data_IF_978774756519
#
_entry.id   IF_978774756519
#
_cell.length_a   1.000
_cell.length_b   1.000
_cell.length_c   1.000
_cell.angle_alpha   90.00
_cell.angle_beta   90.00
_cell.angle_gamma   90.00
#
_symmetry.space_group_name_H-M   'P 1'
#
loop_
_entity.id
_entity.type
_entity.pdbx_description
1 polymer ?
#
# COMPACT_ATOMS: atom_id res chain seq x y z
N UNK A 1 -31.34 -9.86 -2.55
CA UNK A 1 -30.35 -10.44 -1.91
C UNK A 1 -29.25 -9.95 -1.80
N UNK A 2 -28.56 -9.48 -0.54
CA UNK A 2 -27.28 -9.18 0.08
C UNK A 2 -26.17 -9.87 -0.90
N UNK A 3 -25.22 -9.50 -1.43
CA UNK A 3 -23.98 -9.92 -2.06
C UNK A 3 -23.62 -10.72 -0.89
N UNK A 4 -22.65 -11.77 -0.55
CA UNK A 4 -21.92 -12.47 0.05
C UNK A 4 -20.44 -12.50 -0.63
N UNK A 5 -19.44 -12.16 0.14
CA UNK A 5 -18.05 -12.64 -0.01
C UNK A 5 -18.02 -13.82 0.24
N UNK A 6 -17.61 -14.67 -1.10
CA UNK A 6 -16.92 -15.75 -0.56
C UNK A 6 -18.15 -16.93 0.08
N UNK A 7 -19.17 -16.24 -0.32
CA UNK A 7 -20.95 -17.00 -0.23
C UNK A 7 -21.45 -17.08 1.13
N UNK A 8 -20.12 -16.42 2.26
CA UNK A 8 -20.10 -17.01 3.72
C UNK A 8 -20.42 -15.52 4.50
N UNK A 9 -19.68 -14.13 4.38
CA UNK A 9 -20.18 -13.18 4.81
C UNK A 9 -20.92 -11.85 3.89
N UNK A 10 -21.93 -11.52 4.36
CA UNK A 10 -22.57 -10.34 4.05
C UNK A 10 -21.65 -9.25 3.69
N UNK A 11 -21.96 -8.44 2.27
CA UNK A 11 -21.08 -7.27 1.71
C UNK A 11 -21.81 -5.93 2.41
N UNK A 12 -22.86 -5.96 3.06
CA UNK A 12 -23.25 -5.04 3.88
C UNK A 12 -22.88 -4.78 5.32
N UNK A 13 -22.36 -6.33 6.29
CA UNK A 13 -21.74 -6.46 7.23
C UNK A 13 -21.16 -5.87 7.59
N UNK A 14 -21.36 -4.49 8.99
CA UNK A 14 -20.37 -3.74 8.91
C UNK A 14 -20.54 -3.54 10.74
N UNK A 15 -19.66 -3.90 11.28
CA UNK A 15 -19.55 -3.73 13.41
C UNK A 15 -18.82 -2.38 13.52
N UNK A 16 -19.66 -0.89 14.14
CA UNK A 16 -19.14 -0.09 14.72
C UNK A 16 -17.94 -0.64 15.14
N UNK A 17 -16.77 -0.18 15.38
CA UNK A 17 -15.59 -0.25 16.90
C UNK A 17 -16.04 1.14 17.44
N UNK A 18 -16.36 2.09 17.11
CA UNK A 18 -16.80 3.68 17.77
C UNK A 18 -17.69 3.82 18.36
N UNK A 19 -18.40 2.51 18.61
CA UNK A 19 -19.87 2.34 19.39
C UNK A 19 -19.46 2.53 20.85
N UNK A 20 -18.26 1.62 21.29
CA UNK A 20 -17.44 1.73 22.34
C UNK A 20 -16.60 2.76 23.08
N UNK A 21 -17.52 3.38 23.72
CA UNK A 21 -16.86 4.99 24.77
C UNK A 21 -15.37 4.83 24.90
N UNK A 22 -14.55 3.89 25.16
CA UNK A 22 -13.21 4.00 25.60
C UNK A 22 -12.46 4.33 24.11
N UNK A 23 -12.70 4.02 23.21
CA UNK A 23 -12.27 3.62 21.88
C UNK A 23 -12.78 4.90 21.28
N UNK A 24 -13.87 5.39 21.23
CA UNK A 24 -14.07 6.40 20.66
C UNK A 24 -13.37 7.71 21.40
N UNK A 25 -13.07 7.57 22.45
CA UNK A 25 -12.36 8.40 23.54
C UNK A 25 -10.65 8.77 22.87
N UNK A 26 -10.08 7.32 22.67
CA UNK A 26 -8.94 7.78 22.43
C UNK A 26 -9.12 8.18 20.93
N UNK A 27 -9.81 7.53 19.81
CA UNK A 27 -9.56 8.58 18.64
C UNK A 27 -9.90 9.95 18.57
N UNK A 28 -10.96 10.36 19.33
CA UNK A 28 -10.72 11.76 19.27
C UNK A 28 -9.59 12.63 19.95
N UNK A 29 -9.11 11.91 21.16
CA UNK A 29 -7.34 12.51 21.59
C UNK A 29 -6.26 12.36 20.59
N UNK A 30 -5.65 14.14 20.32
CA UNK A 30 -4.57 14.47 20.20
C UNK A 30 -3.42 13.37 20.05
N UNK A 31 -3.20 12.82 21.25
CA UNK A 31 -2.56 11.85 21.90
C UNK A 31 -2.27 10.60 20.58
N UNK A 32 -3.32 10.05 19.95
CA UNK A 32 -3.56 8.56 19.69
C UNK A 32 -2.59 8.60 18.31
N UNK A 33 -3.00 10.00 16.97
CA UNK A 33 -1.32 10.20 16.24
C UNK A 33 -0.54 10.32 16.81
N UNK A 34 -0.16 11.19 17.84
CA UNK A 34 1.09 11.62 18.43
C UNK A 34 1.62 10.83 18.88
N UNK A 35 1.46 9.59 19.48
CA UNK A 35 2.46 9.31 20.96
C UNK A 35 2.94 8.10 19.56
N UNK A 36 2.20 7.67 18.47
CA UNK A 36 2.53 6.16 18.00
C UNK A 36 3.84 7.03 16.89
N UNK A 37 3.27 8.36 16.21
CA UNK A 37 3.81 9.02 15.31
C UNK A 37 5.84 9.64 16.18
N UNK A 38 5.84 9.78 17.48
CA UNK A 38 6.74 10.23 17.91
C UNK A 38 7.86 8.88 18.50
N UNK A 39 7.26 7.81 18.67
CA UNK A 39 7.71 6.48 18.63
C UNK A 39 8.59 5.93 17.48
N UNK A 40 7.58 6.14 16.21
CA UNK A 40 8.01 5.76 15.34
C UNK A 40 9.40 6.79 14.72
N UNK A 41 8.90 8.10 15.04
CA UNK A 41 10.29 9.08 14.80
C UNK A 41 11.45 8.49 15.54
N UNK A 42 11.35 8.43 17.20
CA UNK A 42 12.39 7.38 17.15
C UNK A 42 13.25 6.17 16.62
N UNK A 43 12.34 5.72 16.41
CA UNK A 43 12.62 4.22 15.42
C UNK A 43 13.01 5.09 14.19
N UNK A 44 12.67 5.38 13.59
CA UNK A 44 13.35 6.05 12.27
C UNK A 44 14.09 7.13 12.12
N UNK A 45 14.91 7.60 13.72
CA UNK A 45 16.23 8.11 14.23
C UNK A 45 17.18 6.99 14.07
N UNK A 46 16.77 6.16 14.85
CA UNK A 46 18.06 4.78 14.86
C UNK A 46 18.17 4.41 13.91
N UNK A 47 17.61 3.97 12.50
CA UNK A 47 17.59 3.70 11.10
C UNK A 47 18.54 4.22 10.49
N UNK A 48 18.10 5.78 10.58
CA UNK A 48 19.13 6.84 9.84
C UNK A 48 20.54 6.90 10.38
N UNK A 49 20.69 6.24 12.06
CA UNK A 49 21.58 6.54 12.41
C UNK A 49 22.76 5.33 11.89
N UNK A 50 22.04 4.20 12.07
CA UNK A 50 22.45 2.56 11.78
C UNK A 50 22.78 2.82 10.13
N UNK A 51 21.91 3.12 9.26
CA UNK A 51 22.57 3.63 8.18
C UNK A 51 23.50 4.12 7.49
N UNK A 52 23.70 5.83 8.39
CA UNK A 52 24.96 6.50 8.54
C UNK A 52 26.15 6.01 8.79
N UNK A 53 25.88 5.04 10.24
CA UNK A 53 27.52 4.28 10.79
C UNK A 53 27.41 3.37 11.15
N UNK A 54 26.40 2.42 10.68
CA UNK A 54 26.74 0.80 10.48
C UNK A 54 27.76 0.30 9.15
N UNK A 55 28.68 1.24 8.37
CA UNK A 55 29.67 0.83 7.25
C UNK A 55 29.16 -0.04 6.40
N UNK A 56 30.00 -0.84 6.06
CA UNK A 56 29.70 -1.58 4.91
C UNK A 56 29.61 -3.41 4.97
N UNK A 57 28.67 -3.42 5.92
CA UNK A 57 28.07 -4.46 6.04
C UNK A 57 27.16 -5.07 5.64
N UNK A 58 27.35 -6.63 5.39
CA UNK A 58 26.51 -7.47 4.35
C UNK A 58 24.66 -7.16 4.64
N UNK A 59 23.77 -6.64 3.81
CA UNK A 59 22.99 -5.79 3.64
C UNK A 59 21.56 -6.45 5.28
N UNK A 60 21.72 -8.15 5.04
CA UNK A 60 20.77 -8.94 6.12
C UNK A 60 21.36 -8.37 8.15
N UNK A 61 22.84 -8.17 7.98
CA UNK A 61 23.11 -7.55 9.06
C UNK A 61 23.37 -6.45 9.64
N UNK A 62 22.89 -5.32 8.99
CA UNK A 62 22.58 -3.78 9.01
C UNK A 62 20.90 -3.73 10.00
N UNK A 63 20.72 -3.04 10.49
CA UNK A 63 19.70 -2.92 11.43
C UNK A 63 18.98 -1.56 10.28
N UNK A 64 19.65 -1.08 9.64
CA UNK A 64 18.72 -0.04 9.27
C UNK A 64 18.07 -1.08 7.63
N UNK A 65 18.31 -1.77 7.01
CA UNK A 65 18.21 -2.23 6.15
C UNK A 65 17.35 -3.87 6.33
N UNK A 66 17.36 -4.30 7.42
CA UNK A 66 16.78 -5.05 8.64
C UNK A 66 15.57 -4.73 8.58
N UNK A 67 15.27 -3.70 9.17
CA UNK A 67 14.07 -3.44 9.81
C UNK A 67 13.00 -2.22 8.77
N UNK A 68 14.05 -1.97 7.95
CA UNK A 68 12.85 -1.15 6.68
C UNK A 68 12.84 -2.23 6.02
N UNK A 69 13.47 -3.15 5.07
CA UNK A 69 13.13 -3.71 4.02
C UNK A 69 12.35 -5.03 4.29
N UNK A 70 12.88 -5.59 5.49
CA UNK A 70 12.03 -7.01 6.09
C UNK A 70 11.26 -6.63 7.32
N UNK A 71 11.68 -6.58 8.62
CA UNK A 71 10.57 -6.36 9.15
C UNK A 71 9.59 -5.17 9.13
N UNK A 72 9.52 -3.92 8.74
CA UNK A 72 8.55 -3.18 8.12
C UNK A 72 7.70 -3.39 7.12
N UNK A 73 8.38 -4.50 6.16
CA UNK A 73 7.95 -4.71 4.91
C UNK A 73 6.44 -6.38 5.52
N UNK A 74 7.13 -6.61 6.18
CA UNK A 74 6.62 -7.75 6.47
C UNK A 74 5.18 -7.22 7.61
N UNK A 75 5.32 -6.72 8.28
CA UNK A 75 4.42 -5.52 9.19
C UNK A 75 3.23 -4.82 8.34
N UNK A 76 3.84 -4.46 6.89
CA UNK A 76 2.78 -3.68 6.75
C UNK A 76 2.20 -4.56 5.62
N UNK A 77 2.87 -5.86 4.81
CA UNK A 77 1.96 -5.99 4.12
C UNK A 77 1.34 -7.10 4.90
N UNK A 78 1.73 -7.90 5.96
CA UNK A 78 0.77 -9.36 6.78
C UNK A 78 -0.18 -8.69 7.48
N UNK A 79 -0.08 -7.63 8.14
CA UNK A 79 -0.73 -6.92 8.85
C UNK A 79 -1.64 -5.93 8.60
N UNK A 80 -0.74 -4.48 8.59
CA UNK A 80 -1.45 -2.95 8.32
C UNK A 80 -2.06 -3.00 7.58
N UNK A 81 -1.87 -3.04 6.14
CA UNK A 81 -3.02 -3.40 5.00
C UNK A 81 -3.63 -4.06 5.48
N UNK A 82 -4.33 -5.74 5.23
CA UNK A 82 -4.74 -6.02 5.36
C UNK A 82 -6.01 -5.99 6.54
N UNK A 83 -5.74 -5.59 7.73
CA UNK A 83 -6.53 -5.23 8.91
C UNK A 83 -7.22 -3.75 8.94
N UNK A 84 -5.32 -3.32 9.09
CA UNK A 84 -5.25 -1.42 8.98
C UNK A 84 -5.79 -0.65 8.16
N UNK A 85 -5.81 -0.87 6.97
CA UNK A 85 -6.04 0.08 5.61
C UNK A 85 -4.75 0.73 5.33
N UNK A 86 -4.96 1.84 5.65
CA UNK A 86 -3.68 3.10 5.34
C UNK A 86 -3.30 3.80 6.86
N UNK A 87 -3.65 2.85 7.96
CA UNK A 87 -2.99 3.61 9.10
C UNK A 87 -1.46 3.74 9.65
N UNK A 88 -0.46 3.37 9.01
CA UNK A 88 0.78 3.43 7.82
C UNK A 88 0.77 5.17 7.94
N UNK A 89 0.19 5.69 7.11
CA UNK A 89 -0.04 7.13 6.34
C UNK A 89 0.02 7.75 7.71
N UNK A 90 -1.37 7.37 8.41
CA UNK A 90 -0.97 8.05 10.39
C UNK A 90 -0.09 8.32 10.76
N UNK A 91 0.82 6.94 11.07
CA UNK A 91 1.91 7.36 11.98
C UNK A 91 3.32 7.44 11.28
N UNK A 92 2.94 7.70 9.89
CA UNK A 92 4.54 7.71 8.96
C UNK A 92 5.18 8.84 9.62
N UNK A 93 6.67 8.96 9.75
CA UNK A 93 7.63 9.78 10.17
C UNK A 93 7.85 10.97 9.19
N UNK A 94 7.85 10.30 7.64
CA UNK A 94 8.38 11.01 6.69
C UNK A 94 7.72 12.69 6.70
N UNK A 95 6.03 12.47 6.75
CA UNK A 95 5.51 13.96 6.14
C UNK A 95 5.42 14.78 7.56
N UNK A 96 5.68 14.14 8.56
CA UNK A 96 5.55 14.46 9.91
C UNK A 96 6.42 16.07 9.92
N UNK A 97 7.91 15.83 9.51
CA UNK A 97 8.52 17.27 9.47
C UNK A 97 7.98 18.18 8.76
N UNK A 98 7.55 17.58 7.46
CA UNK A 98 6.23 18.94 6.52
C UNK A 98 5.61 19.56 7.13
N UNK A 99 4.67 18.63 8.01
CA UNK A 99 3.60 19.06 8.92
C UNK A 99 3.70 20.11 9.95
N UNK A 100 4.91 19.96 10.80
CA UNK A 100 5.10 20.80 11.94
C UNK A 100 5.38 21.88 11.49
N UNK A 101 6.42 22.24 10.69
CA UNK A 101 6.86 23.34 9.22
C UNK A 101 5.67 24.29 9.35
N UNK A 102 4.85 23.52 8.62
CA UNK A 102 3.68 24.26 7.96
C UNK A 102 2.56 24.48 9.15
N UNK A 103 3.03 23.89 10.38
CA UNK A 103 1.73 24.18 11.72
C UNK A 103 2.52 25.29 12.41
N UNK A 104 3.65 25.10 12.17
CA UNK A 104 4.78 26.14 13.40
C UNK A 104 4.42 25.45 14.70
N UNK A 105 4.32 24.32 15.04
CA UNK A 105 4.12 23.54 16.39
C UNK A 105 3.34 22.13 16.14
N UNK A 106 4.01 21.67 17.45
CA UNK A 106 3.52 20.34 17.45
C UNK A 106 2.04 19.42 17.79
N UNK A 107 1.08 20.13 17.81
CA UNK A 107 0.15 20.10 18.33
C UNK A 107 -1.12 20.97 18.72
N UNK A 108 -0.58 22.01 18.28
CA UNK A 108 -1.25 23.33 18.29
C UNK A 108 -2.43 23.49 17.16
N UNK A 109 -3.51 23.89 17.12
CA UNK A 109 -4.58 23.83 15.62
C UNK A 109 -3.91 25.23 15.13
N UNK A 110 -4.11 25.18 13.44
CA UNK A 110 -3.73 26.38 13.07
C UNK A 110 -4.11 26.70 11.69
N UNK A 111 -5.13 27.16 11.57
CA UNK A 111 -5.96 27.35 10.15
C UNK A 111 -5.19 27.66 9.18
N UNK A 112 -4.17 28.73 9.28
CA UNK A 112 -3.33 29.18 8.51
C UNK A 112 -1.77 28.49 8.69
N UNK A 113 -2.14 27.55 7.40
CA UNK A 113 -0.36 27.49 7.03
C UNK A 113 0.50 27.85 6.66
N UNK A 114 2.07 27.70 7.77
CA UNK A 114 2.81 28.48 6.89
C UNK A 114 3.12 27.96 5.64
N UNK A 115 3.94 28.43 4.41
CA UNK A 115 4.55 28.32 3.56
C UNK A 115 3.46 29.11 2.64
N UNK A 116 4.11 28.76 1.33
CA UNK A 116 3.20 29.05 -0.02
C UNK A 116 1.97 28.76 -0.59
N UNK A 117 1.78 27.85 -0.07
CA UNK A 117 0.27 27.10 0.07
C UNK A 117 -0.53 27.16 -1.27
N UNK A 118 0.44 26.72 -2.23
CA UNK A 118 -0.38 26.62 -3.54
C UNK A 118 -0.62 25.57 -4.04
N UNK A 119 -1.76 25.60 -4.80
CA UNK A 119 -2.43 24.03 -4.87
C UNK A 119 -1.78 23.29 -6.20
N UNK A 120 -2.35 22.15 -6.01
CA UNK A 120 -1.75 21.23 -6.64
C UNK A 120 -2.47 21.21 -8.37
N UNK A 121 -1.66 21.42 -9.53
CA UNK A 121 -2.18 21.97 -10.75
C UNK A 121 -3.13 20.60 -10.91
N UNK A 122 -4.62 20.82 -11.61
CA UNK A 122 -5.04 20.16 -11.87
C UNK A 122 -4.60 19.07 -12.81
N UNK A 123 -4.14 19.16 -13.86
CA UNK A 123 -3.86 17.99 -14.35
C UNK A 123 -2.95 17.06 -13.78
N UNK A 124 -2.21 16.55 -12.85
CA UNK A 124 -1.29 15.91 -12.34
C UNK A 124 -2.17 15.89 -11.11
N UNK A 125 -3.72 15.44 -11.03
CA UNK A 125 -4.80 15.56 -9.61
C UNK A 125 -4.59 13.96 -10.56
N UNK A 126 -3.66 12.59 -10.51
CA UNK A 126 -3.45 11.74 -10.74
C UNK A 126 -2.80 10.77 -9.92
N UNK A 127 -2.60 9.34 -10.00
CA UNK A 127 -1.73 8.63 -9.60
C UNK A 127 -0.82 8.20 -10.22
N UNK A 128 -0.45 9.05 -11.65
CA UNK A 128 0.55 8.80 -12.57
C UNK A 128 1.80 9.29 -12.70
N UNK A 129 2.09 9.97 -11.33
CA UNK A 129 3.58 10.69 -11.10
C UNK A 129 3.33 9.64 -9.71
N UNK A 130 3.14 9.36 -9.39
CA UNK A 130 3.33 7.87 -8.02
C UNK A 130 3.68 6.57 -8.49
N UNK A 131 2.97 6.68 -9.58
CA UNK A 131 3.28 4.96 -10.44
C UNK A 131 4.41 5.39 -10.91
N UNK A 132 5.24 6.56 -12.04
CA UNK A 132 6.28 6.47 -12.45
C UNK A 132 7.19 6.30 -11.27
N UNK A 133 7.04 7.41 -10.23
CA UNK A 133 8.30 7.56 -9.40
C UNK A 133 8.24 6.08 -8.78
N UNK A 134 7.33 5.10 -8.36
CA UNK A 134 7.73 3.83 -7.35
C UNK A 134 8.36 3.29 -8.69
N UNK A 135 8.15 2.87 -9.91
CA UNK A 135 8.65 2.32 -10.39
C UNK A 135 10.02 2.60 -10.92
N UNK A 136 10.55 4.19 -10.69
CA UNK A 136 11.42 4.04 -10.53
C UNK A 136 12.70 3.69 -8.75
N UNK A 137 11.53 3.59 -8.33
CA UNK A 137 12.34 3.03 -7.29
C UNK A 137 12.32 1.73 -6.83
N UNK A 138 11.87 0.70 -8.07
CA UNK A 138 12.17 -0.21 -7.68
C UNK A 138 13.35 -1.08 -8.92
N UNK A 139 13.34 0.26 -10.14
CA UNK A 139 14.88 -0.21 -10.30
C UNK A 139 15.99 -0.35 -9.78
N UNK A 140 16.57 0.87 -8.58
CA UNK A 140 17.09 0.43 -7.73
C UNK A 140 17.05 -0.76 -6.21
N UNK A 141 16.19 -0.96 -6.62
CA UNK A 141 16.04 -1.95 -4.89
C UNK A 141 16.76 -2.50 -4.77
N UNK A 142 17.95 -3.24 -5.95
CA UNK A 142 18.72 -4.51 -5.27
C UNK A 142 20.27 -3.35 -4.69
N UNK A 143 20.34 -2.25 -5.03
CA UNK A 143 21.18 -1.33 -4.43
C UNK A 143 20.80 -1.31 -2.97
N UNK A 144 19.07 -0.76 -3.21
CA UNK A 144 18.76 -0.33 -1.47
C UNK A 144 18.84 -1.53 -0.28
N UNK A 145 18.62 -2.44 -0.67
CA UNK A 145 18.41 -3.73 0.03
C UNK A 145 20.02 -4.38 0.27
N UNK A 146 20.79 -3.91 -0.25
CA UNK A 146 22.50 -4.70 0.10
C UNK A 146 23.01 -3.55 0.51
N UNK A 147 23.03 -1.99 0.60
CA UNK A 147 23.41 -1.72 0.84
C UNK A 147 22.76 -0.37 2.05
N UNK A 148 23.47 -0.25 3.30
CA UNK A 148 22.97 0.84 4.20
C UNK A 148 23.06 1.95 3.63
N UNK A 149 23.96 2.56 3.31
CA UNK A 149 24.23 4.28 2.85
C UNK A 149 23.17 4.23 1.68
N UNK A 150 22.99 3.26 1.07
CA UNK A 150 22.22 3.64 -0.39
C UNK A 150 20.33 4.30 0.49
N UNK A 151 20.25 2.99 0.95
CA UNK A 151 18.91 3.28 2.26
C UNK A 151 18.97 4.70 2.85
N UNK A 152 20.06 5.01 3.37
CA UNK A 152 20.01 6.12 3.72
C UNK A 152 19.80 7.26 2.89
N UNK A 153 20.28 7.06 2.15
CA UNK A 153 20.07 8.44 1.24
C UNK A 153 18.77 8.29 0.34
N UNK A 154 18.44 7.24 0.67
CA UNK A 154 16.78 7.22 -0.19
C UNK A 154 16.22 7.99 0.93
N UNK A 155 16.29 7.29 2.16
CA UNK A 155 15.06 7.84 3.44
C UNK A 155 15.14 9.34 3.53
N UNK A 156 16.69 9.83 3.57
CA UNK A 156 17.02 11.24 3.36
C UNK A 156 16.30 12.21 2.52
N UNK A 157 16.81 11.43 1.47
CA UNK A 157 15.70 12.39 -0.02
C UNK A 157 14.33 12.60 -0.10
N UNK A 158 13.64 11.45 0.09
CA UNK A 158 12.34 11.30 0.69
C UNK A 158 11.87 12.27 2.17
N UNK A 159 12.60 12.69 3.01
CA UNK A 159 12.63 13.48 4.04
C UNK A 159 12.43 15.11 3.72
N UNK A 160 13.74 15.32 2.99
CA UNK A 160 13.92 16.64 2.33
C UNK A 160 12.80 16.71 1.47
N UNK A 161 12.78 15.96 0.04
CA UNK A 161 11.84 16.39 -0.44
C UNK A 161 9.80 16.66 -0.21
N UNK A 162 9.72 15.65 0.81
CA UNK A 162 8.20 15.97 1.55
C UNK A 162 8.65 17.38 1.98
N UNK A 163 9.70 17.70 2.85
CA UNK A 163 9.55 19.17 3.30
C UNK A 163 9.46 20.31 2.51
N UNK A 164 10.06 19.95 1.33
CA UNK A 164 10.10 21.03 0.74
C UNK A 164 8.81 21.27 -0.11
N UNK A 165 8.42 19.79 -0.62
CA UNK A 165 7.11 19.72 -1.03
C UNK A 165 5.52 20.24 -0.05
N UNK A 166 5.83 20.16 0.87
CA UNK A 166 4.90 20.52 2.01
C UNK A 166 5.03 21.74 2.39
N UNK A 167 6.05 22.76 2.35
CA UNK A 167 6.06 24.22 2.36
C UNK A 167 5.57 24.80 1.13
N UNK A 168 6.19 24.50 -0.04
CA UNK A 168 5.70 24.93 -1.23
C UNK A 168 4.35 24.55 -1.71
N UNK A 169 3.83 23.27 -1.13
CA UNK A 169 2.22 22.84 -1.88
C UNK A 169 1.34 22.93 -0.48
N UNK A 170 0.04 23.11 -0.56
CA UNK A 170 -0.43 23.11 1.12
C UNK A 170 -1.31 21.41 1.49
N UNK A 171 -0.79 21.37 2.64
CA UNK A 171 -1.13 19.79 3.51
C UNK A 171 -0.48 18.84 2.97
N UNK A 172 -0.94 17.75 2.84
CA UNK A 172 -0.73 16.39 2.55
C UNK A 172 -0.25 16.06 0.91
N UNK A 173 0.00 17.27 -0.41
CA UNK A 173 0.20 17.01 -1.40
C UNK A 173 1.34 16.03 -1.52
N UNK A 174 2.34 15.83 -0.88
CA UNK A 174 3.40 15.00 -0.98
C UNK A 174 3.04 13.56 -1.26
N UNK A 175 2.16 13.36 -0.08
CA UNK A 175 1.62 11.69 0.30
C UNK A 175 0.69 11.36 -0.56
N UNK A 176 -0.36 12.46 -1.51
CA UNK A 176 -1.23 12.23 -2.25
C UNK A 176 -1.18 12.12 -3.28
N UNK A 177 -0.11 13.17 -4.07
CA UNK A 177 -0.21 13.35 -5.90
C UNK A 177 1.66 12.84 -6.04
N UNK A 178 2.17 12.74 -5.44
CA UNK A 178 3.82 13.15 -5.47
C UNK A 178 4.86 12.12 -4.93
N UNK A 179 5.37 12.39 -3.79
CA UNK A 179 6.32 11.84 -3.48
C UNK A 179 6.37 10.52 -2.45
N UNK A 180 5.11 9.96 -2.13
CA UNK A 180 5.22 8.65 -1.48
C UNK A 180 4.99 7.03 -2.29
N UNK A 181 6.10 6.93 -2.84
CA UNK A 181 5.70 5.83 -3.62
C UNK A 181 4.95 4.56 -3.33
N UNK A 182 4.90 4.47 -1.82
CA UNK A 182 4.40 3.58 -0.52
C UNK A 182 2.85 4.04 -0.40
N UNK A 183 2.24 4.92 -0.42
CA UNK A 183 1.36 6.04 -0.40
C UNK A 183 0.32 5.24 -1.61
N UNK A 184 0.84 5.85 -2.97
CA UNK A 184 -0.32 5.05 -4.33
C UNK A 184 -0.28 3.63 -4.01
N UNK A 185 0.10 2.96 -3.35
CA UNK A 185 -0.24 1.30 -3.45
C UNK A 185 -0.89 1.03 -2.44
N UNK A 186 -0.60 1.80 -0.92
CA UNK A 186 -1.17 1.22 0.33
C UNK A 186 -2.79 2.18 0.08
N UNK A 187 -2.93 2.97 -1.27
CA UNK A 187 -4.07 2.91 -1.42
C UNK A 187 -4.39 2.32 -1.94
N UNK A 188 -3.87 1.48 -3.30
CA UNK A 188 -4.99 1.10 -4.08
C UNK A 188 -5.24 -0.37 -2.96
N UNK A 189 -4.74 -1.06 -2.22
CA UNK A 189 -4.19 -2.39 -1.22
C UNK A 189 -5.59 -2.08 -0.02
N UNK A 190 -5.50 -1.08 0.32
CA UNK A 190 -6.75 -0.13 1.57
C UNK A 190 -8.03 -0.61 1.05
N UNK A 191 -8.13 -1.14 -0.17
CA UNK A 191 -9.45 -1.52 -0.84
C UNK A 191 -9.94 -2.69 -0.22
N UNK A 192 -8.78 -3.62 0.10
CA UNK A 192 -8.82 -4.75 0.72
C UNK A 192 -9.22 -4.63 2.18
N UNK A 193 -8.72 -3.69 2.61
CA UNK A 193 -8.92 -3.60 4.08
C UNK A 193 -9.89 -3.70 5.03
N UNK A 194 -9.60 -4.40 5.90
CA UNK A 194 -11.15 -5.01 7.22
C UNK A 194 -11.69 -3.98 7.96
N UNK A 195 -10.96 -2.79 8.15
CA UNK A 195 -11.21 -1.18 8.56
C UNK A 195 -11.38 0.25 7.70
N UNK A 196 -12.34 1.01 8.18
CA UNK A 196 -12.89 1.75 6.94
C UNK A 196 -13.49 3.06 8.13
N UNK A 197 -13.06 4.08 7.41
CA UNK A 197 -14.00 5.30 8.10
C UNK A 197 -15.12 5.69 7.20
N UNK A 198 -15.78 5.88 7.67
CA UNK A 198 -17.27 6.30 6.93
C UNK A 198 -17.98 6.97 8.01
N UNK A 199 -19.22 7.91 7.55
CA UNK A 199 -20.35 8.46 8.32
C UNK A 199 -21.27 7.80 8.93
N UNK A 200 -21.91 7.92 9.88
CA UNK A 200 -22.82 6.70 10.90
C UNK A 200 -23.61 6.82 9.88
N UNK A 201 -24.71 8.35 9.57
CA UNK A 201 -25.74 9.35 9.13
C UNK A 201 -25.22 10.07 7.86
N UNK A 202 -25.34 9.51 7.19
CA UNK A 202 -25.39 10.55 5.60
C UNK A 202 -26.61 11.97 5.81
N UNK A 203 -27.74 11.38 6.54
CA UNK A 203 -28.96 12.55 6.46
C UNK A 203 -28.24 13.99 7.20
N UNK A 204 -27.80 13.32 8.64
CA UNK A 204 -27.12 14.51 9.59
C UNK A 204 -26.06 15.44 8.69
N UNK A 205 -25.06 14.69 7.99
CA UNK A 205 -24.45 14.85 7.47
C UNK A 205 -24.13 15.55 5.81
N UNK A 206 -25.85 15.51 5.06
CA UNK A 206 -26.24 16.33 4.37
C UNK A 206 -26.73 17.45 4.99
N UNK A 207 -27.82 17.73 5.86
CA UNK A 207 -27.75 18.51 6.74
C UNK A 207 -27.32 20.18 7.47
N UNK A 208 -26.27 19.25 7.63
CA UNK A 208 -24.83 20.13 8.08
C UNK A 208 -24.59 21.23 6.98
N UNK A 209 -24.75 22.75 7.15
CA UNK A 209 -23.99 23.36 6.23
C UNK A 209 -22.79 23.68 6.29
N UNK A 210 -22.13 23.62 7.18
CA UNK A 210 -20.87 24.38 7.64
C UNK A 210 -20.05 22.99 7.83
N UNK A 211 -19.24 22.27 6.56
CA UNK A 211 -18.44 21.45 6.47
C UNK A 211 -17.47 21.56 7.81
N UNK A 212 -17.36 21.45 8.98
CA UNK A 212 -15.55 21.41 9.53
C UNK A 212 -15.18 20.25 9.49
N UNK A 213 -15.13 19.32 8.91
CA UNK A 213 -14.43 18.09 8.33
C UNK A 213 -13.72 18.38 7.29
N UNK A 214 -13.98 19.60 6.38
CA UNK A 214 -13.19 20.25 5.00
C UNK A 214 -12.82 21.23 5.40
N UNK A 215 -13.63 22.62 6.52
CA UNK A 215 -12.61 23.68 6.55
C UNK A 215 -11.74 23.77 7.73
N UNK A 216 -11.87 22.79 8.71
CA UNK A 216 -11.69 22.73 10.02
C UNK A 216 -12.14 23.41 10.95
N UNK A 217 -11.33 23.19 12.24
CA UNK A 217 -11.88 24.40 13.72
C UNK A 217 -11.30 24.53 14.45
N UNK A 218 -11.34 24.94 16.07
CA UNK A 218 -10.33 24.96 16.88
C UNK A 218 -10.11 23.53 17.46
N UNK A 219 -10.66 22.41 16.74
CA UNK A 219 -10.62 20.95 17.93
C UNK A 219 -9.70 19.95 16.83
N UNK A 220 -9.59 20.87 15.67
CA UNK A 220 -9.22 20.01 14.55
C UNK A 220 -8.73 20.44 13.29
N UNK A 221 -7.85 20.12 12.65
CA UNK A 221 -7.56 20.72 11.37
C UNK A 221 -8.23 20.13 9.69
N UNK A 222 -8.84 20.70 9.05
CA UNK A 222 -9.40 20.25 7.96
C UNK A 222 -8.83 19.33 7.50
N UNK A 223 -9.46 18.25 7.02
CA UNK A 223 -8.73 17.01 5.99
C UNK A 223 -7.68 16.75 5.56
N UNK A 224 -6.38 16.69 5.66
CA UNK A 224 -5.15 17.05 5.41
C UNK A 224 -4.74 15.87 3.84
N UNK A 225 -5.94 15.15 3.55
CA UNK A 225 -5.40 14.74 2.27
C UNK A 225 -6.67 15.10 1.25
N UNK A 226 -6.95 16.07 1.72
CA UNK A 226 -8.58 16.68 0.75
C UNK A 226 -9.37 16.14 0.07
N UNK A 227 -9.87 15.26 0.94
CA UNK A 227 -10.71 14.33 0.49
C UNK A 227 -12.40 14.74 1.18
N UNK A 228 -13.39 14.78 1.23
CA UNK A 228 -14.78 14.85 1.66
C UNK A 228 -14.97 13.81 2.70
N UNK A 229 -14.89 13.94 3.98
CA UNK A 229 -15.08 13.02 5.16
C UNK A 229 -16.39 12.44 4.95
N UNK A 230 -17.27 12.93 4.75
CA UNK A 230 -18.64 12.77 4.82
C UNK A 230 -19.27 11.75 3.40
N UNK A 231 -18.27 11.68 2.44
CA UNK A 231 -18.86 10.96 1.05
C UNK A 231 -17.89 10.10 0.60
N UNK A 232 -17.12 9.62 1.81
CA UNK A 232 -16.19 8.33 1.21
C UNK A 232 -16.27 7.28 0.89
N UNK A 233 -16.12 7.00 -0.26
CA UNK A 233 -16.84 5.73 -0.84
C UNK A 233 -15.96 4.18 -0.90
N UNK A 234 -14.56 5.12 -0.97
CA UNK A 234 -13.50 4.03 -0.85
C UNK A 234 -12.08 4.58 0.11
N UNK A 235 -11.52 3.90 0.50
CA UNK A 235 -10.68 3.99 1.41
C UNK A 235 -9.26 4.45 0.56
N UNK A 236 -8.93 4.21 -1.11
CA UNK A 236 -7.57 4.67 -1.60
C UNK A 236 -7.13 6.24 -1.73
N UNK A 237 -7.79 7.06 -1.29
CA UNK A 237 -7.37 8.47 -1.23
C UNK A 237 -7.50 8.53 0.46
N UNK A 238 -8.04 7.67 1.63
CA UNK A 238 -7.88 8.45 3.24
C UNK A 238 -6.90 7.85 3.90
N UNK A 239 -5.69 8.22 4.12
CA UNK A 239 -4.99 8.06 4.76
C UNK A 239 -5.13 7.91 6.01
N UNK A 240 -6.34 8.20 6.98
CA UNK A 240 -7.21 7.46 8.22
C UNK A 240 -6.46 8.15 9.36
N UNK A 241 -5.91 9.85 8.92
CA UNK A 241 -5.09 10.99 10.05
C UNK A 241 -6.35 10.84 11.28
N UNK A 242 -7.49 10.47 11.62
CA UNK A 242 -8.42 10.74 12.50
C UNK A 242 -8.96 12.33 12.68
N UNK A 243 -8.41 13.25 12.01
CA UNK A 243 -8.83 14.64 12.16
C UNK A 243 -10.23 14.90 11.71
N UNK A 244 -11.14 13.80 11.03
CA UNK A 244 -12.50 13.92 11.07
C UNK A 244 -13.27 13.64 12.05
N UNK A 245 -12.56 13.21 13.30
CA UNK A 245 -13.27 12.71 14.12
C UNK A 245 -13.36 14.09 14.91
N UNK A 246 -11.99 14.66 15.70
CA UNK A 246 -11.82 16.27 16.03
C UNK A 246 -12.74 16.52 15.92
N UNK A 247 -12.51 16.85 14.39
CA UNK A 247 -13.54 18.43 13.59
C UNK A 247 -15.28 18.22 13.56
N UNK A 248 -15.24 17.08 13.41
CA UNK A 248 -16.88 17.20 13.49
C UNK A 248 -18.03 17.40 14.66
N UNK A 249 -18.21 18.62 14.52
CA UNK A 249 -18.87 18.85 15.77
C UNK A 249 -20.29 17.88 16.08
N UNK A 250 -21.30 17.33 15.29
CA UNK A 250 -22.53 16.18 15.81
C UNK A 250 -21.74 15.11 15.68
N UNK A 251 -20.80 14.83 16.03
CA UNK A 251 -19.82 13.46 16.23
C UNK A 251 -20.35 11.78 15.52
N UNK A 252 -20.31 12.43 14.04
CA UNK A 252 -21.17 11.53 12.85
C UNK A 252 -19.85 10.46 12.55
N UNK A 253 -18.88 10.49 12.71
CA UNK A 253 -17.76 9.78 12.09
C UNK A 253 -17.49 8.78 12.62
N UNK A 254 -17.42 7.55 12.35
CA UNK A 254 -17.46 6.02 12.63
C UNK A 254 -16.41 5.27 12.11
N UNK A 255 -15.49 4.74 12.77
CA UNK A 255 -14.73 3.39 12.42
C UNK A 255 -15.52 2.45 12.29
N UNK A 256 -15.48 1.10 11.40
CA UNK A 256 -16.36 0.20 11.18
C UNK A 256 -15.28 -0.59 10.59
N UNK A 257 -15.41 -1.94 11.11
CA UNK A 257 -15.22 -3.14 10.80
C UNK A 257 -15.73 -4.04 9.75
N UNK A 258 -15.52 -4.21 8.73
CA UNK A 258 -16.20 -4.51 7.51
C UNK A 258 -15.57 -6.06 6.95
N UNK A 259 -16.77 -6.11 5.91
CA UNK A 259 -15.31 -7.52 4.93
C UNK A 259 -14.26 -7.38 4.43
N UNK A 260 -13.46 -8.05 3.71
CA UNK A 260 -12.38 -7.49 2.99
C UNK A 260 -12.40 -7.42 1.58
N UNK A 261 -12.27 -6.68 0.88
CA UNK A 261 -12.56 -6.48 -1.01
C UNK A 261 -13.53 -5.61 -0.88
N UNK A 262 -14.23 -5.24 0.09
CA UNK A 262 -15.51 -5.20 -0.27
C UNK A 262 -16.07 -3.36 -0.81
N UNK A 263 -14.93 -2.50 -0.62
CA UNK A 263 -14.18 -1.30 -1.25
C UNK A 263 -14.39 -1.25 -2.98
N UNK A 264 -13.65 -2.32 -2.97
CA UNK A 264 -13.40 -3.15 -4.92
C UNK A 264 -14.90 -3.34 -5.87
N UNK A 265 -15.79 -3.25 -4.97
CA UNK A 265 -16.98 -3.06 -5.44
C UNK A 265 -17.96 -1.70 -5.57
N UNK A 266 -16.87 -0.75 -5.17
CA UNK A 266 -17.31 0.78 -5.26
C UNK A 266 -16.74 1.34 -6.31
N UNK A 267 -17.60 1.30 -7.75
CA UNK A 267 -17.55 2.31 -8.78
C UNK A 267 -17.10 4.11 -9.20
N UNK A 268 -16.97 4.69 -8.17
CA UNK A 268 -16.71 5.81 -7.78
C UNK A 268 -15.64 6.22 -8.24
N UNK A 269 -15.01 7.09 -9.16
CA UNK A 269 -13.83 7.22 -8.98
C UNK A 269 -12.67 6.78 -9.92
N UNK A 270 -12.97 5.35 -10.23
CA UNK A 270 -12.20 4.55 -10.70
C UNK A 270 -11.44 4.59 -12.09
N UNK A 271 -10.29 5.39 -12.05
CA UNK A 271 -9.35 5.88 -13.04
C UNK A 271 -8.59 4.39 -13.68
N UNK A 272 -7.54 4.83 -15.19
CA UNK A 272 -6.63 4.09 -15.61
C UNK A 272 -5.88 4.38 -14.59
N UNK A 273 -5.04 5.63 -14.09
CA UNK A 273 -4.33 5.16 -13.35
C UNK A 273 -4.62 4.36 -11.97
N UNK A 274 -4.93 4.42 -11.36
CA UNK A 274 -5.51 2.92 -10.45
C UNK A 274 -5.24 1.36 -11.42
N UNK A 275 -5.86 1.50 -12.53
CA UNK A 275 -5.34 -0.05 -13.01
C UNK A 275 -3.75 0.14 -13.37
N UNK A 276 -3.31 1.01 -13.54
CA UNK A 276 -1.78 0.93 -14.32
C UNK A 276 -1.21 0.85 -12.51
N UNK A 277 -1.39 0.86 -11.80
CA UNK A 277 -1.03 0.84 -10.38
C UNK A 277 -1.17 -0.88 -10.14
N UNK A 278 -2.39 -1.11 -10.14
CA UNK A 278 -2.80 -2.55 -10.08
C UNK A 278 -1.90 -3.49 -10.87
N UNK A 279 -1.73 -3.54 -12.07
CA UNK A 279 -0.73 -4.35 -13.35
C UNK A 279 0.99 -3.51 -12.43
N UNK A 280 1.00 -2.84 -12.54
CA UNK A 280 2.62 -2.24 -11.51
C UNK A 280 3.19 -3.19 -10.22
N UNK A 281 2.09 -3.25 -9.79
CA UNK A 281 2.28 -4.07 -8.64
C UNK A 281 2.57 -5.37 -8.85
N UNK A 282 1.40 -5.93 -9.45
CA UNK A 282 1.41 -7.49 -9.75
C UNK A 282 2.77 -7.96 -11.15
N UNK A 283 3.47 -7.18 -11.75
CA UNK A 283 4.68 -7.32 -12.19
C UNK A 283 5.60 -7.05 -11.60
N UNK A 284 5.58 -6.17 -10.59
CA UNK A 284 6.86 -5.45 -9.63
C UNK A 284 6.74 -7.06 -8.28
N UNK A 285 5.88 -8.10 -7.83
CA UNK A 285 6.02 -9.07 -6.97
C UNK A 285 6.60 -10.07 -7.89
N UNK A 286 6.34 -10.20 -9.03
CA UNK A 286 6.55 -11.69 -10.11
C UNK A 286 8.10 -11.19 -10.26
N UNK A 287 8.71 -10.11 -10.18
CA UNK A 287 9.89 -9.70 -10.99
C UNK A 287 10.79 -9.92 -9.89
N UNK A 288 10.44 -9.18 -8.74
CA UNK A 288 11.40 -9.43 -7.14
C UNK A 288 11.34 -10.31 -7.04
N UNK A 289 10.42 -11.64 -7.08
CA UNK A 289 10.70 -13.06 -6.68
C UNK A 289 11.78 -13.20 -7.86
N UNK A 290 12.12 -13.01 -8.84
CA UNK A 290 13.39 -13.82 -10.20
C UNK A 290 14.14 -13.18 -9.60
N UNK A 291 14.42 -11.69 -9.24
CA UNK A 291 15.41 -11.34 -8.68
C UNK A 291 16.38 -11.78 -7.39
N UNK A 292 15.13 -11.87 -6.11
CA UNK A 292 15.42 -11.77 -4.50
C UNK A 292 15.30 -13.39 -4.30
N UNK A 293 13.98 -14.21 -4.93
CA UNK A 293 14.61 -15.68 -4.48
C UNK A 293 14.33 -16.83 -5.48
N UNK A 294 14.10 -16.01 -6.61
CA UNK A 294 14.74 -17.07 -7.84
C UNK A 294 15.82 -17.21 -8.33
N UNK A 295 16.42 -18.75 -9.20
CA UNK A 295 17.44 -19.52 -9.37
C UNK A 295 18.32 -18.89 -10.46
N UNK A 296 17.69 -17.68 -10.72
CA UNK A 296 18.60 -16.82 -11.73
C UNK A 296 19.19 -15.69 -11.76
N UNK A 297 20.59 -16.40 -10.71
CA UNK A 297 21.79 -15.26 -10.38
C UNK A 297 22.17 -13.86 -11.15
N UNK A 298 21.79 -14.34 -12.55
CA UNK A 298 22.49 -13.19 -13.84
C UNK A 298 21.15 -12.14 -13.87
N UNK A 299 20.11 -12.13 -13.35
CA UNK A 299 19.05 -11.09 -12.97
C UNK A 299 19.70 -10.49 -11.66
N UNK A 300 19.87 -11.01 -10.73
CA UNK A 300 20.11 -10.38 -9.24
C UNK A 300 21.48 -9.53 -9.33
N UNK A 301 22.75 -9.91 -10.55
CA UNK A 301 23.61 -9.57 -10.78
C UNK A 301 23.42 -8.07 -11.82
N UNK A 302 22.81 -7.98 -12.93
CA UNK A 302 22.03 -6.95 -13.47
C UNK A 302 21.01 -6.21 -12.60
N UNK A 303 20.27 -6.51 -11.34
CA UNK A 303 19.61 -5.20 -10.51
C UNK A 303 20.74 -4.29 -9.58
N UNK A 304 21.53 -5.32 -9.30
CA UNK A 304 23.00 -4.61 -8.72
C UNK A 304 23.99 -4.08 -9.59
N UNK A 305 24.15 -3.84 -10.59
CA UNK A 305 24.59 -3.33 -11.52
C UNK A 305 26.15 -3.67 -11.60
N UNK A 306 26.50 -4.76 -11.58
CA UNK A 306 27.62 -5.24 -11.48
C UNK A 306 28.48 -4.87 -12.71
N UNK A 307 27.53 -4.51 -14.31
CA UNK A 307 27.80 -3.79 -15.15
C UNK A 307 26.68 -3.41 -16.02
N UNK A 308 27.20 -1.97 -16.61
CA UNK A 308 26.18 -0.98 -16.97
C UNK A 308 25.43 -0.93 -17.56
N UNK A 309 25.29 -2.21 -18.59
CA UNK A 309 24.78 -2.28 -19.90
C UNK A 309 23.78 -3.50 -18.98
N UNK A 310 23.83 -4.49 -18.48
CA UNK A 310 23.25 -5.68 -17.61
C UNK A 310 22.45 -4.71 -16.82
N UNK A 311 22.59 -3.47 -16.32
CA UNK A 311 21.59 -2.55 -15.31
C UNK A 311 20.72 -1.55 -16.13
N UNK A 312 21.32 -1.45 -17.84
CA UNK A 312 20.15 -0.80 -18.26
C UNK A 312 18.67 -2.04 -19.09
N UNK A 313 19.73 -2.89 -19.10
CA UNK A 313 18.70 -4.16 -20.08
C UNK A 313 17.78 -4.23 -18.92
N UNK A 314 18.35 -4.13 -17.44
CA UNK A 314 17.50 -4.95 -16.34
C UNK A 314 15.91 -3.73 -16.47
N UNK A 315 16.55 -2.44 -16.05
CA UNK A 315 15.51 -1.31 -16.54
C UNK A 315 14.54 -1.33 -17.74
N UNK A 316 14.73 -1.56 -18.79
CA UNK A 316 14.17 -1.53 -19.65
C UNK A 316 13.09 -3.17 -19.62
N UNK A 317 13.79 -3.77 -19.57
CA UNK A 317 12.81 -5.16 -18.74
C UNK A 317 12.53 -5.11 -18.28
N UNK A 318 12.35 -4.51 -17.04
CA UNK A 318 10.93 -4.34 -16.16
C UNK A 318 10.32 -3.46 -16.27
N UNK A 319 10.74 -2.53 -17.23
CA UNK A 319 9.70 -1.48 -17.36
C UNK A 319 9.17 -2.09 -18.68
N UNK A 320 9.12 -2.44 -19.58
CA UNK A 320 8.20 -3.10 -20.63
C UNK A 320 7.28 -4.41 -20.03
N UNK A 321 7.96 -5.49 -19.16
CA UNK A 321 6.78 -6.17 -18.14
C UNK A 321 6.32 -5.30 -17.75
N UNK A 322 6.19 -4.51 -16.86
CA UNK A 322 5.23 -4.08 -16.27
C UNK A 322 3.75 -2.74 -16.96
N UNK A 323 4.74 -2.09 -18.07
CA UNK A 323 4.09 -0.91 -18.72
C UNK A 323 3.05 -1.68 -20.14
N UNK A 324 4.02 -3.25 -20.70
CA UNK A 324 3.19 -3.30 -21.72
C UNK A 324 2.80 -4.50 -21.63
N UNK A 325 3.68 -5.66 -21.36
CA UNK A 325 3.67 -6.67 -21.23
C UNK A 325 2.10 -7.37 -20.42
N UNK A 326 2.39 -7.01 -19.29
CA UNK A 326 1.02 -7.55 -18.55
C UNK A 326 -0.26 -6.69 -18.93
N UNK A 327 -0.18 -5.30 -19.28
CA UNK A 327 -1.09 -4.65 -19.42
C UNK A 327 -1.91 -5.40 -21.03
N UNK A 328 -0.71 -5.39 -21.64
CA UNK A 328 -0.90 -5.62 -23.56
C UNK A 328 -1.78 -7.51 -23.10
N UNK A 329 -1.26 -8.38 -22.24
CA UNK A 329 -1.55 -9.50 -22.25
C UNK A 329 -3.35 -9.27 -21.44
N UNK A 330 -3.01 -8.69 -20.43
CA UNK A 330 -4.41 -8.47 -19.94
C UNK A 330 -5.67 -7.68 -21.00
N UNK A 331 -4.85 -7.00 -22.09
CA UNK A 331 -6.02 -5.92 -22.74
C UNK A 331 -7.10 -7.43 -23.71
N UNK A 332 -5.77 -8.27 -24.09
CA UNK A 332 -6.28 -9.52 -24.77
C UNK A 332 -7.76 -10.44 -24.15
N UNK A 333 -7.45 -10.25 -23.19
CA UNK A 333 -8.08 -11.12 -22.03
C UNK A 333 -9.41 -10.09 -22.10
N UNK A 334 -9.14 -8.98 -21.54
CA UNK A 334 -10.89 -8.01 -21.59
C UNK A 334 -11.23 -7.75 -22.83
N UNK A 335 -10.55 -8.08 -24.16
CA UNK A 335 -11.03 -8.27 -25.33
C UNK A 335 -12.25 -9.18 -25.42
N UNK A 336 -11.08 -10.44 -25.18
CA UNK A 336 -11.87 -11.43 -25.65
C UNK A 336 -13.46 -11.47 -24.50
N UNK A 337 -13.10 -11.02 -23.16
CA UNK A 337 -14.23 -10.42 -22.36
C UNK A 337 -15.58 -9.79 -23.01
N UNK A 338 -15.28 -8.74 -23.57
CA UNK A 338 -16.11 -8.04 -24.59
C UNK A 338 -16.79 -8.74 -25.78
N UNK A 339 -16.16 -9.76 -25.88
CA UNK A 339 -16.92 -10.60 -27.40
C UNK A 339 -17.97 -11.37 -26.89
N UNK A 340 -17.07 -11.80 -25.77
CA UNK A 340 -18.14 -13.11 -25.22
C UNK A 340 -19.03 -12.45 -24.13
N UNK A 341 -18.86 -11.43 -23.92
CA UNK A 341 -19.95 -10.69 -22.54
C UNK A 341 -21.38 -10.15 -23.37
N UNK A 342 -20.94 -8.92 -24.12
CA UNK A 342 -21.36 -7.36 -24.48
C UNK A 342 -20.16 -6.37 -25.06
N UNK A 343 -20.56 -6.15 -26.46
CA UNK A 343 -20.33 -5.54 -27.24
C UNK A 343 -19.79 -4.30 -27.41
N UNK A 344 -21.20 -3.74 -27.25
CA UNK A 344 -21.71 -2.03 -26.79
C UNK A 344 -20.83 -1.59 -25.75
N UNK A 345 -20.80 -2.48 -24.34
CA UNK A 345 -19.59 -1.68 -23.30
C UNK A 345 -18.70 -0.90 -23.98
N UNK A 346 -17.87 0.10 -23.66
CA UNK A 346 -16.57 0.65 -24.04
C UNK A 346 -15.82 -0.23 -23.08
N UNK A 347 -14.36 -0.44 -24.29
CA UNK A 347 -13.22 -1.37 -24.10
C UNK A 347 -12.70 -0.56 -22.36
N UNK A 348 -12.82 0.33 -22.72
CA UNK A 348 -11.96 1.60 -21.71
C UNK A 348 -12.76 1.32 -20.11
N UNK A 349 -13.41 1.26 -20.05
CA UNK A 349 -14.28 0.81 -19.12
C UNK A 349 -14.11 -0.77 -18.57
N UNK A 350 -14.46 -1.55 -19.14
CA UNK A 350 -13.95 -2.73 -19.01
C UNK A 350 -12.49 -2.83 -18.70
N UNK A 351 -11.80 -2.92 -19.37
CA UNK A 351 -10.39 -2.53 -18.64
C UNK A 351 -10.30 -1.96 -17.40
N UNK A 352 -10.77 -1.02 -17.31
CA UNK A 352 -10.72 0.05 -15.87
C UNK A 352 -10.95 -0.93 -14.61
N UNK A 353 -12.22 -1.65 -14.94
CA UNK A 353 -13.32 -2.47 -13.50
C UNK A 353 -12.76 -3.41 -13.65
N UNK A 354 -11.88 -4.56 -14.89
CA UNK A 354 -11.47 -5.45 -14.48
C UNK A 354 -10.12 -5.56 -13.69
N UNK A 355 -9.68 -4.55 -14.09
CA UNK A 355 -7.94 -4.18 -13.61
C UNK A 355 -7.98 -4.54 -12.00
N UNK A 356 -8.94 -3.94 -11.20
CA UNK A 356 -9.25 -4.36 -9.82
C UNK A 356 -9.47 -5.81 -9.55
N UNK A 357 -9.51 -6.97 -10.44
CA UNK A 357 -9.90 -8.09 -10.16
C UNK A 357 -7.79 -8.67 -9.57
N UNK A 358 -7.18 -7.99 -9.92
CA UNK A 358 -5.93 -8.17 -9.93
C UNK A 358 -5.17 -7.43 -8.38
N UNK A 359 -6.32 -6.44 -7.85
CA UNK A 359 -5.98 -5.86 -6.51
C UNK A 359 -5.92 -7.29 -5.21
N UNK A 360 -6.27 -7.60 -5.25
CA UNK A 360 -6.61 -9.43 -4.30
C UNK A 360 -5.61 -10.13 -4.28
N UNK A 361 -5.15 -10.40 -5.73
CA UNK A 361 -3.98 -11.19 -6.22
C UNK A 361 -3.01 -10.79 -6.40
N UNK A 362 -2.65 -9.56 -6.78
CA UNK A 362 -1.19 -8.68 -6.12
C UNK A 362 -1.36 -8.61 -4.50
N UNK A 363 -1.77 -8.41 -3.57
CA UNK A 363 -1.97 -8.03 -2.30
C UNK A 363 -1.23 -9.51 -1.91
N UNK A 364 -2.32 -10.75 -2.36
CA UNK A 364 -1.71 -11.40 -1.94
C UNK A 364 -0.03 -12.39 -2.03
N UNK A 365 -0.20 -11.95 -3.78
CA UNK A 365 1.56 -12.50 -3.99
C UNK A 365 2.16 -11.94 -3.15
N UNK A 366 2.04 -10.62 -2.93
CA UNK A 366 3.07 -9.92 -1.99
C UNK A 366 3.16 -10.35 0.00
N UNK A 367 2.26 -11.13 -0.29
CA UNK A 367 2.09 -11.59 1.29
C UNK A 367 2.82 -13.20 1.18
N UNK A 368 2.33 -14.18 -0.27
CA UNK A 368 3.55 -14.84 -0.35
C UNK A 368 4.93 -15.02 -0.66
N UNK A 369 5.31 -13.69 -1.42
CA UNK A 369 6.60 -13.28 -1.65
C UNK A 369 7.05 -13.03 0.15
N UNK A 370 6.39 -12.51 1.01
CA UNK A 370 6.57 -12.19 2.30
C UNK A 370 7.17 -13.74 3.61
N UNK A 371 6.53 -14.37 3.07
CA UNK A 371 7.04 -16.21 3.70
C UNK A 371 8.01 -16.12 3.71
N UNK A 372 8.44 -15.86 2.18
CA UNK A 372 9.95 -16.25 1.84
C UNK A 372 11.05 -15.03 2.12
N UNK A 373 11.11 -13.75 2.80
CA UNK A 373 11.89 -13.41 3.97
C UNK A 373 11.87 -13.47 5.19
N UNK A 374 10.49 -13.76 5.60
CA UNK A 374 10.16 -13.91 6.84
C UNK A 374 10.80 -15.20 7.71
N UNK A 375 10.55 -16.67 7.01
CA UNK A 375 10.91 -17.53 7.16
C UNK A 375 12.78 -17.84 7.53
N UNK A 376 13.45 -17.48 6.41
CA UNK A 376 14.61 -17.51 6.66
C UNK A 376 15.50 -16.46 7.10
N UNK A 377 14.85 -15.27 7.07
CA UNK A 377 15.40 -13.96 7.91
C UNK A 377 15.29 -13.90 9.51
N UNK A 378 13.89 -14.40 9.77
CA UNK A 378 13.32 -14.47 11.44
C UNK A 378 14.91 -14.32 12.37
N UNK A 379 15.72 -15.33 12.39
CA UNK A 379 17.42 -15.06 13.18
C UNK A 379 17.70 -14.16 13.68
N UNK A 380 17.61 -13.47 12.13
CA UNK A 380 18.83 -12.35 12.30
C UNK A 380 17.71 -11.46 12.75
N UNK A 381 16.78 -11.54 12.91
CA UNK A 381 16.39 -10.12 13.83
C UNK A 381 16.84 -9.79 15.03
N UNK A 382 17.03 -11.33 15.64
CA UNK A 382 17.38 -10.88 17.18
C UNK A 382 18.71 -10.69 17.47
N UNK A 383 19.95 -10.86 16.23
CA UNK A 383 20.95 -10.33 16.62
C UNK A 383 21.31 -9.00 15.99
N UNK A 384 20.32 -8.53 15.29
CA UNK A 384 20.35 -6.92 14.85
C UNK A 384 19.45 -6.03 15.61
N UNK A 385 18.66 -6.27 16.22
CA UNK A 385 18.00 -5.94 18.19
C UNK A 385 19.07 -5.81 19.00
N UNK A 386 20.29 -6.54 19.16
CA UNK A 386 21.25 -6.80 20.70
C UNK A 386 22.28 -5.80 19.58
N UNK A 387 22.63 -5.73 18.76
CA UNK A 387 23.41 -4.63 17.91
C UNK A 387 23.22 -3.67 16.47
N UNK A 388 22.67 -2.81 17.05
CA UNK A 388 22.31 -1.97 16.32
C UNK A 388 23.14 -1.27 15.10
N UNK A 389 24.43 -0.80 15.75
CA UNK A 389 25.14 -0.27 15.15
C UNK A 389 26.20 -0.97 14.62
N UNK A 390 25.99 -2.31 14.72
CA UNK A 390 27.76 -3.12 14.32
C UNK A 390 28.82 -2.85 15.21
N UNK A 391 28.81 -2.37 16.39
CA UNK A 391 29.82 -2.29 17.22
C UNK A 391 29.88 -2.88 18.30
N UNK A 392 29.82 -4.21 18.18
CA UNK A 392 29.97 -5.37 19.22
C UNK A 392 28.88 -5.18 20.70
N UNK A 393 27.99 -4.29 19.92
CA UNK A 393 26.99 -4.55 21.76
C UNK A 393 26.14 -5.65 21.45
N UNK A 394 25.69 -6.20 22.85
CA UNK A 394 24.71 -7.07 23.30
C UNK A 394 23.91 -6.78 24.48
N UNK A 395 22.37 -5.98 23.69
CA UNK A 395 21.81 -5.68 24.41
C UNK A 395 20.95 -6.34 25.20
N UNK A 396 20.88 -7.38 24.27
CA UNK A 396 19.53 -8.50 24.59
C UNK A 396 20.73 -10.15 24.63
N UNK A 397 21.85 -10.07 24.98
CA UNK A 397 22.34 -11.46 24.95
C UNK A 397 22.59 -12.16 23.55
N UNK A 398 21.84 -11.29 22.31
CA UNK A 398 21.31 -12.52 21.05
C UNK A 398 22.96 -11.99 20.60
N UNK A 399 23.35 -11.07 20.30
CA UNK A 399 24.36 -10.83 19.08
C UNK A 399 24.99 -11.79 18.23
N UNK A 400 25.12 -12.83 19.55
CA UNK A 400 25.67 -13.96 18.72
C UNK A 400 24.91 -15.11 18.04
N UNK A 401 23.80 -14.87 17.95
CA UNK A 401 23.18 -15.63 18.04
C UNK A 401 23.11 -16.50 16.64
N UNK A 402 23.22 -17.88 16.51
CA UNK A 402 23.42 -18.51 15.15
C UNK A 402 22.13 -18.36 13.84
N UNK A 403 22.96 -18.20 12.81
CA UNK A 403 21.37 -18.72 11.89
C UNK A 403 20.74 -19.56 11.90
N UNK A 404 19.56 -19.56 11.95
CA UNK A 404 18.87 -20.81 12.09
C UNK A 404 17.72 -20.64 11.46
N UNK A 405 17.58 -20.96 9.84
CA UNK A 405 16.22 -20.55 9.51
C UNK A 405 15.19 -21.85 10.05
N UNK A 406 13.97 -21.09 10.29
CA UNK A 406 12.70 -21.05 11.04
C UNK A 406 11.64 -21.80 9.62
N UNK A 407 10.89 -23.47 10.08
CA UNK A 407 10.33 -23.82 8.98
C UNK A 407 10.28 -23.47 7.10
N UNK A 408 11.77 -23.83 7.03
CA UNK A 408 12.08 -23.37 5.22
C UNK A 408 11.31 -24.55 4.64
N UNK A 409 10.99 -25.67 5.13
CA UNK A 409 10.65 -26.85 4.58
C UNK A 409 9.38 -27.06 4.75
N UNK A 410 8.62 -25.89 4.92
CA UNK A 410 6.76 -25.73 4.82
C UNK A 410 6.50 -24.55 4.20
N UNK A 411 7.35 -23.84 3.45
CA UNK A 411 7.42 -22.63 3.03
C UNK A 411 6.98 -22.55 1.83
N UNK A 412 6.90 -23.67 0.85
CA UNK A 412 6.09 -23.75 -0.41
C UNK A 412 4.40 -23.39 -0.10
N UNK A 413 4.11 -24.38 0.71
CA UNK A 413 2.83 -24.96 1.26
C UNK A 413 2.31 -23.61 1.68
N UNK A 414 2.44 -22.82 2.55
CA UNK A 414 2.02 -21.58 2.88
C UNK A 414 2.39 -20.63 2.14
N UNK A 415 3.28 -20.45 0.84
CA UNK A 415 2.92 -19.80 -0.30
C UNK A 415 1.71 -20.55 -1.10
N UNK A 416 1.69 -21.28 -1.84
CA UNK A 416 0.57 -21.88 -2.38
C UNK A 416 -0.98 -21.50 -1.76
N UNK A 417 -0.84 -22.20 -0.63
CA UNK A 417 -1.96 -22.43 -0.03
C UNK A 417 -2.81 -20.22 0.27
N UNK A 418 -1.50 -19.25 0.29
CA UNK A 418 -1.82 -17.90 0.44
C UNK A 418 -2.11 -17.85 -1.47
N UNK A 419 -1.72 -17.62 -2.34
CA UNK A 419 -1.95 -17.45 -3.78
C UNK A 419 -3.13 -18.65 -4.30
N UNK A 420 -3.66 -19.63 -4.01
CA UNK A 420 -4.95 -20.23 -4.04
C UNK A 420 -5.99 -19.41 -3.07
N UNK A 421 -5.91 -18.83 -2.42
CA UNK A 421 -6.97 -17.93 -1.54
C UNK A 421 -7.06 -17.14 -2.29
N UNK A 422 -6.07 -16.09 -2.40
CA UNK A 422 -6.07 -15.13 -3.65
C UNK A 422 -6.61 -15.01 -5.22
N UNK A 423 -6.97 -16.08 -5.46
CA UNK A 423 -7.23 -16.14 -6.62
C UNK A 423 -8.77 -17.00 -6.55
N UNK A 424 -9.19 -17.29 -5.46
CA UNK A 424 -10.42 -17.52 -5.05
C UNK A 424 -11.31 -16.14 -4.77
N UNK A 425 -10.26 -15.56 -3.60
CA UNK A 425 -10.73 -13.88 -3.62
C UNK A 425 -11.22 -13.24 -4.86
N UNK A 426 -10.03 -13.08 -5.18
CA UNK A 426 -9.96 -12.64 -6.91
C UNK A 426 -10.98 -12.88 -7.82
N UNK A 427 -11.74 -14.29 -7.64
CA UNK A 427 -12.64 -14.82 -8.88
C UNK A 427 -13.70 -14.55 -8.54
N UNK A 428 -13.95 -14.32 -6.99
CA UNK A 428 -15.30 -14.19 -6.40
C UNK A 428 -15.79 -12.66 -6.71
N UNK A 429 -15.00 -11.37 -6.19
CA UNK A 429 -15.01 -10.26 -6.71
C UNK A 429 -14.65 -10.08 -8.13
N UNK A 430 -14.06 -10.20 -8.65
CA UNK A 430 -13.85 -10.25 -9.95
C UNK A 430 -15.42 -10.97 -11.02
N UNK A 431 -15.86 -11.68 -10.34
CA UNK A 431 -17.28 -12.06 -10.38
C UNK A 431 -18.59 -10.98 -10.69
N UNK A 432 -18.61 -10.62 -9.29
CA UNK A 432 -19.23 -9.17 -8.94
C UNK A 432 -18.86 -8.42 -9.61
N UNK A 433 -18.03 -7.71 -10.11
CA UNK A 433 -17.26 -6.85 -11.10
C UNK A 433 -18.08 -6.69 -12.33
N UNK A 434 -18.26 -8.32 -12.54
CA UNK A 434 -18.62 -8.59 -13.95
C UNK A 434 -20.06 -8.26 -13.73
N UNK A 435 -20.79 -8.53 -13.00
CA UNK A 435 -22.16 -7.90 -12.78
C UNK A 435 -22.51 -6.96 -12.33
N UNK A 436 -21.67 -6.17 -12.13
CA UNK A 436 -21.76 -4.61 -11.70
C UNK A 436 -21.91 -3.97 -13.47
N UNK A 437 -20.93 -4.35 -14.20
CA UNK A 437 -20.67 -3.85 -15.61
C UNK A 437 -21.76 -4.40 -16.93
N UNK A 438 -22.23 -5.76 -16.60
CA UNK A 438 -22.61 -6.27 -17.47
C UNK A 438 -24.38 -5.90 -17.02
N UNK A 439 -25.76 -5.57 -17.55
CA UNK A 439 -26.49 -6.03 -17.76
C UNK A 439 -27.06 -7.06 -17.08
N UNK A 440 -27.07 -8.16 -18.10
CA UNK A 440 -27.91 -9.39 -17.95
C UNK A 440 -26.43 -10.35 -17.14
N UNK A 441 -27.40 -11.44 -16.70
CA UNK A 441 -26.23 -12.33 -15.84
C UNK A 441 -25.54 -12.97 -16.73
N UNK A 442 -26.11 -13.67 -17.69
CA UNK A 442 -25.62 -14.85 -18.81
C UNK A 442 -23.97 -13.82 -19.67
N UNK A 443 -24.84 -12.66 -19.89
CA UNK A 443 -23.31 -11.84 -20.27
C UNK A 443 -22.39 -11.53 -19.41
N UNK A 444 -22.72 -11.12 -17.76
CA UNK A 444 -22.10 -11.46 -17.21
C UNK A 444 -20.67 -12.41 -16.85
N UNK A 445 -21.64 -13.99 -16.77
CA UNK A 445 -21.28 -15.19 -16.79
C UNK A 445 -19.78 -15.32 -18.06
N UNK A 446 -20.26 -15.27 -19.25
CA UNK A 446 -19.54 -15.13 -20.35
C UNK A 446 -18.36 -14.62 -20.44
N UNK A 447 -18.84 -12.97 -20.33
CA UNK A 447 -17.82 -12.13 -20.00
C UNK A 447 -16.69 -12.46 -18.85
N UNK A 448 -16.62 -13.04 -17.96
CA UNK A 448 -16.02 -13.08 -16.83
C UNK A 448 -14.82 -14.60 -16.77
N UNK A 449 -15.16 -15.32 -18.16
CA UNK A 449 -14.78 -16.52 -18.25
C UNK A 449 -13.18 -16.12 -18.92
N UNK A 450 -13.09 -15.42 -19.62
CA UNK A 450 -11.49 -14.42 -20.07
C UNK A 450 -10.92 -14.17 -18.77
N UNK A 451 -11.11 -13.53 -17.96
CA UNK A 451 -10.78 -12.92 -16.83
C UNK A 451 -10.30 -13.73 -15.99
N UNK A 452 -11.00 -14.87 -15.37
CA UNK A 452 -10.93 -16.10 -14.73
C UNK A 452 -9.89 -16.58 -15.12
N UNK A 453 -9.82 -17.12 -16.70
CA UNK A 453 -8.23 -17.61 -17.17
C UNK A 453 -7.19 -16.85 -16.87
N UNK A 454 -7.37 -15.77 -16.64
CA UNK A 454 -6.03 -14.73 -16.90
C UNK A 454 -5.67 -15.03 -15.38
N UNK A 455 -6.17 -15.09 -14.75
CA UNK A 455 -6.19 -14.87 -13.37
C UNK A 455 -5.56 -16.28 -12.58
N UNK A 456 -6.04 -17.42 -12.76
CA UNK A 456 -5.64 -18.85 -12.95
C UNK A 456 -4.49 -19.05 -13.44
N UNK A 457 -4.35 -18.26 -14.77
CA UNK A 457 -3.09 -18.57 -15.88
C UNK A 457 -1.85 -18.02 -14.52
N UNK A 458 -2.20 -16.64 -14.40
CA UNK A 458 -0.95 -16.14 -13.59
C UNK A 458 -0.91 -16.39 -12.10
N UNK A 459 -1.82 -17.16 -11.57
CA UNK A 459 -1.54 -17.73 -10.11
C UNK A 459 -0.74 -19.05 -10.70
N UNK A 460 -1.46 -19.98 -11.56
CA UNK A 460 -0.17 -21.33 -12.41
C UNK A 460 1.47 -20.38 -11.99
N UNK A 461 1.51 -19.64 -12.86
CA UNK A 461 2.29 -18.95 -13.11
C UNK A 461 3.16 -18.52 -11.81
N UNK A 462 2.80 -18.06 -10.92
CA UNK A 462 3.16 -17.81 -10.07
C UNK A 462 3.32 -18.91 -9.11
N UNK A 463 2.97 -19.66 -8.96
CA UNK A 463 2.97 -21.52 -7.88
C UNK A 463 4.36 -22.52 -8.18
N UNK A 464 4.32 -22.46 -9.78
CA UNK A 464 5.71 -23.05 -10.47
C UNK A 464 6.89 -21.52 -10.39
N UNK A 465 7.06 -20.65 -10.40
CA UNK A 465 7.73 -19.61 -10.29
C UNK A 465 7.97 -20.05 -8.62
N UNK A 466 7.25 -20.31 -7.56
CA UNK A 466 7.43 -20.77 -6.42
C UNK A 466 8.27 -20.97 -5.75
N UNK A 467 7.93 -22.45 -6.44
CA UNK A 467 7.61 -24.13 -6.20
C UNK A 467 9.09 -24.92 -7.18
N UNK A 468 9.69 -24.33 -8.32
CA UNK A 468 10.70 -24.53 -9.07
C UNK A 468 10.33 -25.30 -9.79
#
# INVERSE_FOLDING_TARGET
>A
MTEKILGLIPVDWRFELTSLPYVRKILKSRWMPFLPIVLNLFVFTVILMAGYVGGVSAGNYNFAVMFVWIVWWLLLMMVMVPFFSRIWCMVCPLPVFGEWIQRLGFMKVRNKLFGLNKKWPKSLKNMWLVNFLFLATTYTSGFLTTRPIATFILLMSVIISSVVLMVVFEKRNFCKYIGCPVGGFLGLYSNMAVTEIRAKDPQICKDHKHKDCVIGNEKGHACPWMILPFDIGRNTYCGMCLECFKTCPYDNMAINLRPPATDLLVDKNRGLDEAWKAFIMLGIAIFFFLVMQGNMGFLKDWANAKTTEGYLTFVALHSIFNLLLIPGVFFVFVYASRTLGNKEIPLKKLFTNFSYTLVPLGLIAWIAFSFGLLFPSSSYVLHVLSDPFAWGWDLFGTAKFPWTPFLTGVMPYFQIGTLLFGLVLSLDIGFKISKQTFQKRDEAVRGFIPIAAFLTAVTIFLIWLFTG
#
